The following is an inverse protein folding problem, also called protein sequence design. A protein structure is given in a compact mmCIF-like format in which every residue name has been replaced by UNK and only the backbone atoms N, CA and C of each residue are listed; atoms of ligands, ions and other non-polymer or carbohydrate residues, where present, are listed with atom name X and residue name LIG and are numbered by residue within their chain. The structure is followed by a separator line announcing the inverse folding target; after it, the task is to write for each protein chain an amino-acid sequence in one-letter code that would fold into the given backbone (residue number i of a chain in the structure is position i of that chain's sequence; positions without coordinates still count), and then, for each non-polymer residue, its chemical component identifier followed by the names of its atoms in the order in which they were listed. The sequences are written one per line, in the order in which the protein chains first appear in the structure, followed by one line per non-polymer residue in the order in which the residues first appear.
data_IF_243320557775
#
_entry.id   IF_243320557775
#
_cell.length_a   1.000
_cell.length_b   1.000
_cell.length_c   1.000
_cell.angle_alpha   90.00
_cell.angle_beta   90.00
_cell.angle_gamma   90.00
#
_symmetry.space_group_name_H-M   'P 1'
#
loop_
_entity.id
_entity.type
_entity.pdbx_description
1 polymer ?
#
# COMPACT_ATOMS: atom_id res chain seq x y z
N UNK A 1 -20.53 24.48 20.17
CA UNK A 1 -21.23 23.10 20.43
C UNK A 1 -20.30 21.68 19.79
N UNK A 2 -19.53 20.91 20.63
CA UNK A 2 -18.22 20.23 19.75
C UNK A 2 -19.33 19.65 19.48
N UNK A 3 -18.66 19.63 18.12
CA UNK A 3 -19.12 18.88 17.07
C UNK A 3 -19.06 17.33 16.96
N UNK A 4 -19.97 16.73 16.74
CA UNK A 4 -20.27 14.93 17.20
C UNK A 4 -19.91 14.51 15.98
N UNK A 5 -18.49 13.49 15.87
CA UNK A 5 -18.31 12.96 14.63
C UNK A 5 -19.13 11.65 14.13
N UNK A 6 -19.60 11.69 13.30
CA UNK A 6 -20.51 10.63 12.83
C UNK A 6 -19.64 9.19 12.11
N UNK A 7 -19.90 8.30 12.83
CA UNK A 7 -19.26 6.90 12.56
C UNK A 7 -20.11 5.98 12.05
N UNK A 8 -19.71 5.64 10.31
CA UNK A 8 -20.20 4.80 9.81
C UNK A 8 -20.13 3.00 10.65
N UNK A 9 -21.32 2.46 10.90
CA UNK A 9 -21.46 1.07 11.27
C UNK A 9 -21.54 0.18 10.38
N UNK A 10 -20.48 -0.57 9.56
CA UNK A 10 -20.67 -1.71 8.58
C UNK A 10 -20.88 -2.93 9.46
N UNK A 11 -22.05 -3.56 9.05
CA UNK A 11 -22.71 -5.41 9.02
C UNK A 11 -23.32 -5.78 8.27
N UNK A 12 -23.47 -7.11 8.17
CA UNK A 12 -24.58 -7.60 7.62
C UNK A 12 -25.65 -8.44 8.40
N UNK A 13 -26.62 -7.32 8.44
CA UNK A 13 -27.39 -7.52 10.10
C UNK A 13 -28.82 -8.41 9.94
N UNK A 14 -28.35 -9.05 8.09
CA UNK A 14 -29.28 -11.05 8.88
C UNK A 14 -28.76 -11.84 9.18
N UNK A 15 -27.30 -11.42 9.63
CA UNK A 15 -26.55 -12.70 9.95
C UNK A 15 -25.76 -11.91 11.43
N UNK A 16 -25.54 -10.53 11.33
CA UNK A 16 -24.82 -10.11 12.80
C UNK A 16 -25.41 -8.75 13.75
N UNK A 17 -27.25 -9.21 13.47
CA UNK A 17 -28.35 -7.88 13.50
C UNK A 17 -27.87 -7.77 15.31
N UNK A 18 -27.45 -8.33 15.78
CA UNK A 18 -27.11 -8.44 17.33
C UNK A 18 -26.27 -7.55 18.34
N UNK A 19 -24.85 -7.91 17.58
CA UNK A 19 -23.68 -7.83 17.53
C UNK A 19 -23.69 -6.21 16.95
N UNK A 20 -24.02 -5.80 15.75
CA UNK A 20 -24.74 -4.28 15.00
C UNK A 20 -25.17 -3.85 15.95
N UNK A 21 -26.46 -4.12 16.23
CA UNK A 21 -27.10 -3.55 17.51
C UNK A 21 -26.31 -2.80 18.89
N UNK A 22 -25.42 -3.85 19.62
CA UNK A 22 -24.81 -3.64 21.18
C UNK A 22 -23.69 -2.50 20.37
N UNK A 23 -23.37 -2.81 18.96
CA UNK A 23 -21.88 -1.57 19.03
C UNK A 23 -22.42 -0.18 18.55
N UNK A 24 -23.83 -0.60 17.84
CA UNK A 24 -24.66 1.17 17.79
C UNK A 24 -24.93 1.94 19.20
N UNK A 25 -25.43 0.88 20.07
CA UNK A 25 -25.48 1.44 21.41
C UNK A 25 -24.57 1.63 22.34
N UNK A 26 -22.93 1.12 22.35
CA UNK A 26 -21.97 1.52 22.82
C UNK A 26 -21.38 2.69 22.43
N UNK A 27 -21.52 3.18 20.80
CA UNK A 27 -20.72 4.25 19.91
C UNK A 27 -22.04 5.31 20.43
N UNK A 28 -23.42 5.00 20.30
CA UNK A 28 -24.06 6.37 20.41
C UNK A 28 -23.85 6.95 22.58
N UNK A 29 -23.63 5.60 23.33
CA UNK A 29 -23.36 6.04 24.16
C UNK A 29 -21.77 6.66 24.58
N UNK A 30 -20.93 6.55 23.77
CA UNK A 30 -19.09 7.23 23.60
C UNK A 30 -19.37 8.40 23.03
N UNK A 31 -21.22 9.46 22.81
CA UNK A 31 -21.32 10.26 22.40
C UNK A 31 -21.30 10.74 20.66
N UNK A 32 -21.06 9.47 20.18
CA UNK A 32 -20.78 9.72 18.70
C UNK A 32 -22.74 9.41 17.66
N UNK A 33 -22.56 10.00 16.75
CA UNK A 33 -23.58 10.07 15.88
C UNK A 33 -23.04 8.68 14.57
N UNK A 34 -23.87 8.15 14.63
CA UNK A 34 -24.37 6.80 13.78
C UNK A 34 -24.73 6.35 13.17
N UNK A 35 -24.41 6.27 11.40
CA UNK A 35 -25.09 5.72 10.82
C UNK A 35 -24.70 4.13 10.65
N UNK A 36 -26.11 3.27 9.72
CA UNK A 36 -25.47 1.81 9.85
C UNK A 36 -26.04 1.61 8.31
N UNK A 37 -24.47 0.92 7.43
CA UNK A 37 -25.25 0.25 6.36
C UNK A 37 -25.18 -1.31 6.51
N UNK A 38 -25.91 -1.50 5.94
CA UNK A 38 -26.32 -2.99 5.57
C UNK A 38 -25.65 -3.60 4.03
N UNK A 39 -24.77 -4.50 4.20
CA UNK A 39 -23.97 -5.54 3.03
C UNK A 39 -24.89 -6.88 3.34
N UNK A 40 -25.55 -7.19 4.36
CA UNK A 40 -26.31 -8.66 4.46
C UNK A 40 -27.00 -9.42 2.52
N UNK A 41 -26.65 -9.98 2.29
CA UNK A 41 -27.40 -10.52 1.10
C UNK A 41 -28.83 -12.30 1.47
N UNK A 42 -28.46 -12.38 2.58
CA UNK A 42 -29.60 -13.42 2.85
C UNK A 42 -30.76 -12.23 3.61
N UNK A 43 -31.41 -13.71 4.27
CA UNK A 43 -32.65 -13.50 5.65
C UNK A 43 -33.14 -11.70 5.07
N UNK A 44 -33.67 -11.41 6.78
CA UNK A 44 -34.05 -10.16 7.30
C UNK A 44 -32.89 -9.47 8.03
N UNK A 45 -33.05 -7.96 7.53
CA UNK A 45 -31.98 -7.50 8.55
C UNK A 45 -32.87 -7.22 9.60
N UNK A 46 -31.84 -7.80 11.20
CA UNK A 46 -32.59 -7.52 12.46
C UNK A 46 -33.34 -6.56 12.83
N UNK A 47 -32.93 -5.44 12.29
CA UNK A 47 -33.25 -4.06 12.00
C UNK A 47 -33.38 -2.92 11.19
N UNK A 48 -34.00 -2.28 11.05
CA UNK A 48 -34.29 -0.85 10.17
C UNK A 48 -32.39 -0.49 9.92
N UNK A 49 -31.48 -0.45 8.85
CA UNK A 49 -30.61 0.25 8.76
C UNK A 49 -30.92 1.79 8.47
N UNK A 50 -29.66 2.33 8.04
CA UNK A 50 -29.63 4.11 7.88
C UNK A 50 -29.69 4.01 6.20
N UNK A 51 -28.72 2.74 5.93
CA UNK A 51 -28.39 2.64 4.17
C UNK A 51 -28.79 1.19 4.19
N UNK A 52 -30.02 0.85 3.53
CA UNK A 52 -30.57 -0.43 3.37
C UNK A 52 -29.64 -1.30 2.09
N UNK A 53 -29.29 -2.58 2.25
CA UNK A 53 -28.77 -3.39 1.67
C UNK A 53 -29.28 -3.37 0.24
N UNK A 54 -30.41 -2.99 -0.19
CA UNK A 54 -31.05 -2.79 -1.27
C UNK A 54 -30.15 -1.50 -1.90
N UNK A 55 -30.37 -0.51 -1.25
CA UNK A 55 -29.69 0.93 -1.64
C UNK A 55 -28.34 0.51 -1.97
N UNK A 56 -27.46 -0.55 -1.67
CA UNK A 56 -26.28 -0.94 -1.42
C UNK A 56 -26.08 -1.66 -2.65
N UNK A 57 -26.58 -2.90 -3.22
CA UNK A 57 -26.83 -3.36 -4.15
C UNK A 57 -27.22 -2.57 -5.18
N UNK A 58 -28.30 -1.41 -5.66
CA UNK A 58 -28.76 -0.39 -6.36
C UNK A 58 -27.16 -0.16 -6.56
N UNK A 59 -26.13 0.82 -5.44
CA UNK A 59 -25.08 1.27 -5.78
C UNK A 59 -23.91 0.35 -6.86
N UNK A 60 -24.10 -0.77 -6.70
CA UNK A 60 -23.01 -1.32 -7.64
C UNK A 60 -23.72 -1.70 -8.55
N UNK A 61 -24.67 -1.26 -9.32
CA UNK A 61 -25.22 -1.11 -10.33
C UNK A 61 -26.52 -2.77 -10.75
N UNK A 62 -26.56 -3.19 -9.50
CA UNK A 62 -27.64 -4.37 -9.77
C UNK A 62 -28.40 -3.82 -8.44
N UNK A 63 -29.39 -5.31 -8.68
CA UNK A 63 -31.04 -5.26 -7.54
C UNK A 63 -30.63 -6.21 -6.89
N UNK A 64 -30.74 -5.90 -5.17
CA UNK A 64 -30.55 -7.47 -4.44
C UNK A 64 -30.99 -8.68 -5.01
N UNK A 65 -32.29 -8.59 -5.91
CA UNK A 65 -32.52 -10.25 -6.23
C UNK A 65 -31.91 -11.12 -7.17
N UNK A 66 -31.15 -9.86 -7.74
CA UNK A 66 -29.96 -10.50 -8.89
C UNK A 66 -28.92 -10.89 -7.85
N UNK A 67 -28.12 -10.02 -7.25
CA UNK A 67 -26.80 -10.38 -6.17
C UNK A 67 -27.43 -11.95 -5.32
N UNK A 68 -28.91 -11.91 -4.75
CA UNK A 68 -29.27 -12.79 -4.26
C UNK A 68 -29.45 -14.65 -5.46
N UNK A 69 -29.23 -14.12 -6.18
CA UNK A 69 -29.03 -15.24 -7.80
C UNK A 69 -28.25 -15.62 -7.57
N UNK A 70 -26.90 -15.21 -7.70
CA UNK A 70 -25.37 -15.43 -7.80
C UNK A 70 -25.00 -16.95 -6.84
N UNK A 71 -24.39 -17.89 -7.90
CA UNK A 71 -24.46 -18.77 -7.02
C UNK A 71 -23.02 -19.55 -5.96
N UNK A 72 -22.32 -18.55 -6.38
CA UNK A 72 -21.26 -18.63 -5.17
C UNK A 72 -21.51 -17.09 -4.70
N UNK A 73 -21.64 -17.21 -3.15
CA UNK A 73 -21.25 -16.04 -2.12
C UNK A 73 -20.11 -15.18 -2.20
N UNK A 74 -19.18 -15.49 -2.33
CA UNK A 74 -18.10 -15.24 -2.76
C UNK A 74 -17.73 -14.12 -3.74
N UNK A 75 -18.94 -14.21 -5.21
CA UNK A 75 -19.16 -13.22 -5.95
C UNK A 75 -19.94 -12.28 -5.60
N UNK A 76 -21.30 -12.52 -5.21
CA UNK A 76 -22.27 -11.50 -4.45
C UNK A 76 -21.91 -10.63 -3.57
N UNK A 77 -20.92 -11.08 -2.92
CA UNK A 77 -19.97 -9.95 -1.47
C UNK A 77 -19.14 -9.35 -2.65
N UNK A 78 -18.80 -9.23 -3.27
CA UNK A 78 -17.81 -8.67 -4.37
C UNK A 78 -18.54 -7.31 -4.48
N UNK A 79 -19.91 -7.63 -5.33
CA UNK A 79 -20.88 -6.46 -5.67
C UNK A 79 -21.19 -6.14 -4.32
N UNK A 80 -21.75 -6.26 -2.96
CA UNK A 80 -22.05 -5.52 -2.23
C UNK A 80 -20.76 -4.69 -1.43
N UNK A 81 -19.88 -4.90 -2.08
CA UNK A 81 -18.15 -4.30 -1.37
C UNK A 81 -18.18 -2.84 -2.46
N UNK A 82 -18.22 -3.47 -3.67
CA UNK A 82 -18.29 -2.16 -4.45
C UNK A 82 -19.42 -1.00 -4.76
N UNK A 83 -20.55 -1.36 -4.83
CA UNK A 83 -21.89 -0.62 -3.86
C UNK A 83 -21.27 0.04 -2.60
N UNK A 84 -21.31 -0.69 -0.94
CA UNK A 84 -20.62 0.00 -0.23
C UNK A 84 -19.55 0.84 -0.13
N UNK A 85 -18.70 0.64 -1.04
CA UNK A 85 -17.62 1.93 -1.41
C UNK A 85 -18.20 2.82 -2.58
N UNK A 86 -18.59 2.78 -2.90
CA UNK A 86 -19.24 3.89 -3.99
C UNK A 86 -19.70 4.85 -2.61
N UNK A 87 -21.10 4.72 -1.84
CA UNK A 87 -21.95 4.94 -1.18
C UNK A 87 -21.12 6.00 0.38
N UNK A 88 -19.98 4.76 0.46
CA UNK A 88 -19.45 5.50 1.82
C UNK A 88 -17.92 6.50 1.08
N UNK A 89 -18.07 6.66 0.17
CA UNK A 89 -16.87 7.06 -0.56
C UNK A 89 -17.67 9.04 -0.39
N UNK A 90 -19.02 8.75 -1.38
CA UNK A 90 -20.34 9.94 -1.03
C UNK A 90 -20.31 10.21 0.12
N UNK A 91 -20.72 9.92 0.90
CA UNK A 91 -20.80 9.94 2.66
C UNK A 91 -19.61 10.93 2.98
N UNK A 92 -18.10 10.73 2.44
CA UNK A 92 -16.94 11.06 2.77
C UNK A 92 -16.54 12.59 2.13
N UNK A 93 -17.44 12.61 1.00
CA UNK A 93 -16.64 13.79 0.02
C UNK A 93 -18.07 14.69 0.72
N UNK A 94 -19.50 14.47 1.32
CA UNK A 94 -19.96 15.07 1.81
C UNK A 94 -20.31 15.56 3.42
N UNK A 95 -18.73 15.01 4.01
CA UNK A 95 -18.41 15.58 4.98
C UNK A 95 -19.93 14.52 6.11
N UNK A 96 -20.55 13.78 5.84
CA UNK A 96 -21.53 12.94 6.47
C UNK A 96 -21.02 12.17 7.41
N UNK A 97 -19.91 11.79 7.33
CA UNK A 97 -18.83 10.57 8.10
C UNK A 97 -17.47 10.98 8.23
N UNK A 98 -17.23 10.56 9.17
CA UNK A 98 -15.63 11.00 9.92
C UNK A 98 -15.27 9.74 10.35
N UNK A 99 -15.43 8.87 10.29
CA UNK A 99 -14.71 7.61 10.58
C UNK A 99 -15.91 5.99 10.42
N UNK A 100 -15.25 5.18 9.83
CA UNK A 100 -15.88 3.80 9.43
C UNK A 100 -14.79 3.09 10.46
N UNK A 101 -16.10 2.08 11.35
CA UNK A 101 -16.27 0.61 11.54
C UNK A 101 -16.77 -0.49 11.48
N UNK A 102 -16.09 -1.76 11.14
CA UNK A 102 -16.92 -2.71 10.62
C UNK A 102 -16.70 -4.07 11.02
N UNK A 103 -16.97 -5.05 11.35
CA UNK A 103 -16.85 -6.10 11.59
C UNK A 103 -17.33 -7.36 11.01
N UNK A 104 -16.71 -8.37 11.06
CA UNK A 104 -17.27 -10.00 10.48
C UNK A 104 -16.21 -11.46 10.22
N UNK A 105 -16.78 -12.33 9.98
CA UNK A 105 -15.78 -13.66 9.86
C UNK A 105 -15.49 -13.26 8.90
N UNK A 106 -14.81 -14.29 7.58
CA UNK A 106 -14.26 -14.35 6.39
C UNK A 106 -14.66 -13.20 5.14
N UNK A 107 -16.21 -13.63 5.12
CA UNK A 107 -16.97 -12.79 4.07
C UNK A 107 -16.86 -11.50 4.50
N UNK A 108 -17.17 -11.54 5.66
CA UNK A 108 -18.03 -9.88 6.01
C UNK A 108 -16.29 -9.02 5.94
N UNK A 109 -15.32 -9.70 6.54
CA UNK A 109 -13.94 -9.18 6.79
C UNK A 109 -13.57 -8.63 5.01
N UNK A 110 -13.83 -9.55 4.29
CA UNK A 110 -13.46 -9.55 2.75
C UNK A 110 -14.58 -8.56 2.42
N UNK A 111 -15.88 -8.19 2.17
CA UNK A 111 -16.86 -7.06 2.63
C UNK A 111 -16.03 -5.66 2.63
N UNK A 112 -16.07 -5.73 3.93
CA UNK A 112 -15.99 -4.27 4.30
C UNK A 112 -14.13 -3.57 4.63
N UNK A 113 -13.65 -4.91 4.41
CA UNK A 113 -11.98 -4.69 4.16
C UNK A 113 -11.72 -4.27 2.56
N UNK A 114 -12.75 -4.47 1.93
CA UNK A 114 -12.39 -3.97 0.70
C UNK A 114 -13.09 -2.84 0.26
N UNK A 115 -14.20 -2.34 0.99
CA UNK A 115 -14.44 -0.64 1.59
C UNK A 115 -13.47 0.05 2.13
N UNK A 116 -12.69 0.01 3.03
CA UNK A 116 -11.62 0.69 3.64
C UNK A 116 -10.43 0.55 2.87
N UNK A 117 -10.34 -0.51 1.98
CA UNK A 117 -9.21 -0.10 1.11
C UNK A 117 -9.16 1.24 0.30
N UNK A 118 -10.50 1.83 0.27
CA UNK A 118 -11.04 2.60 -0.87
C UNK A 118 -10.99 3.93 -0.10
N UNK A 119 -10.70 4.39 1.26
CA UNK A 119 -10.61 5.05 2.03
C UNK A 119 -9.36 5.85 2.12
N UNK A 120 -9.77 7.11 2.23
CA UNK A 120 -8.76 8.10 1.97
C UNK A 120 -7.29 7.67 3.21
N UNK A 121 -6.13 7.76 3.24
CA UNK A 121 -4.80 7.99 4.28
C UNK A 121 -5.09 8.62 5.45
N UNK A 122 -5.04 8.54 6.76
CA UNK A 122 -5.49 9.03 7.69
C UNK A 122 -7.02 9.07 8.09
N UNK A 123 -7.77 8.97 7.07
CA UNK A 123 -9.74 8.29 7.44
C UNK A 123 -9.67 7.50 8.57
N UNK A 124 -9.94 7.68 9.98
CA UNK A 124 -10.43 6.43 10.52
C UNK A 124 -11.11 5.43 10.35
N UNK A 125 -10.77 3.92 10.64
CA UNK A 125 -10.81 3.01 9.36
C UNK A 125 -10.89 1.51 10.56
N UNK A 126 -11.51 1.15 10.83
CA UNK A 126 -11.36 0.00 12.36
C UNK A 126 -12.61 -1.42 11.79
N UNK A 127 -11.67 -2.41 10.84
CA UNK A 127 -12.42 -3.53 11.15
C UNK A 127 -12.60 -4.80 12.32
N UNK A 128 -13.03 -5.08 13.24
CA UNK A 128 -13.26 -6.02 13.66
C UNK A 128 -13.57 -7.38 12.75
N UNK A 129 -12.65 -8.46 12.99
CA UNK A 129 -12.22 -9.63 12.45
C UNK A 129 -11.71 -11.13 12.72
N UNK A 130 -12.46 -12.09 12.61
CA UNK A 130 -12.40 -13.21 13.29
C UNK A 130 -11.00 -13.56 12.84
N UNK A 131 -10.45 -13.42 11.47
CA UNK A 131 -9.58 -13.56 10.81
C UNK A 131 -8.65 -12.60 10.86
N UNK A 132 -8.22 -11.65 11.50
CA UNK A 132 -7.40 -10.93 11.84
C UNK A 132 -5.81 -11.24 11.89
N UNK A 133 -5.54 -12.91 12.49
CA UNK A 133 -4.72 -13.43 12.50
C UNK A 133 -4.26 -14.44 11.43
N UNK A 134 -4.89 -14.38 10.50
CA UNK A 134 -4.68 -14.94 9.51
C UNK A 134 -4.26 -14.30 8.07
N UNK A 135 -2.98 -14.70 7.95
CA UNK A 135 -2.24 -13.71 7.30
C UNK A 135 -2.98 -13.64 5.77
N UNK A 136 -3.16 -14.51 5.30
CA UNK A 136 -3.93 -14.56 3.34
C UNK A 136 -5.28 -13.64 4.06
N UNK A 137 -5.89 -13.57 4.77
CA UNK A 137 -6.88 -12.61 5.17
C UNK A 137 -5.95 -11.16 4.81
N UNK A 138 -4.95 -10.87 6.30
CA UNK A 138 -4.46 -9.22 5.95
C UNK A 138 -3.93 -9.55 4.83
N UNK A 139 -3.36 -10.24 3.99
CA UNK A 139 -3.04 -9.66 2.57
C UNK A 139 -4.01 -9.14 1.53
N UNK A 140 -5.28 -9.76 2.11
CA UNK A 140 -6.47 -9.29 1.64
C UNK A 140 -6.72 -7.89 2.02
N UNK A 141 -7.13 -7.76 2.83
CA UNK A 141 -8.02 -7.02 3.69
C UNK A 141 -7.17 -5.35 3.79
N UNK A 142 -6.04 -5.31 4.40
CA UNK A 142 -4.95 -4.39 4.74
C UNK A 142 -3.96 -3.86 3.50
N UNK A 143 -3.88 -4.48 3.01
CA UNK A 143 -2.45 -4.31 1.37
C UNK A 143 -1.58 -2.96 1.89
N UNK A 144 -1.89 -1.91 1.47
CA UNK A 144 -1.15 -0.65 1.30
C UNK A 144 -1.73 0.60 2.60
N UNK A 145 -2.88 0.14 2.96
CA UNK A 145 -3.76 0.92 3.55
C UNK A 145 -3.33 1.03 5.19
N UNK A 146 -3.78 2.29 5.92
CA UNK A 146 -3.94 2.45 7.68
C UNK A 146 -4.83 1.67 7.94
N UNK A 147 -5.15 0.38 7.86
CA UNK A 147 -6.52 -0.40 8.31
C UNK A 147 -6.18 -0.66 9.57
N UNK A 148 -6.77 -0.20 10.89
CA UNK A 148 -6.93 -0.78 12.32
C UNK A 148 -8.16 -2.18 11.96
N UNK A 149 -7.10 -3.45 12.06
CA UNK A 149 -7.41 -4.91 11.71
C UNK A 149 -7.41 -5.06 13.41
N UNK A 150 -8.55 -5.27 14.33
CA UNK A 150 -9.16 -5.70 15.44
C UNK A 150 -9.37 -7.30 15.58
N UNK A 151 -8.25 -8.05 16.39
CA UNK A 151 -8.58 -9.52 16.09
C UNK A 151 -10.00 -10.02 17.12
N UNK A 152 -10.44 -10.56 16.50
CA UNK A 152 -11.66 -11.31 17.50
C UNK A 152 -11.18 -12.74 17.89
N UNK A 153 -10.22 -13.12 18.70
CA UNK A 153 -9.88 -14.56 19.07
C UNK A 153 -11.11 -15.53 19.19
N UNK A 154 -12.39 -15.45 19.28
CA UNK A 154 -14.18 -16.11 19.31
C UNK A 154 -14.98 -15.30 18.07
N UNK A 155 -15.40 -16.59 17.71
CA UNK A 155 -16.29 -15.98 16.59
C UNK A 155 -17.03 -15.06 17.30
N UNK A 156 -18.01 -14.38 16.23
CA UNK A 156 -18.26 -13.22 16.24
C UNK A 156 -19.92 -13.81 15.69
N UNK A 157 -20.40 -14.77 17.19
CA UNK A 157 -21.52 -15.57 16.47
C UNK A 157 -22.45 -15.19 18.22
N UNK A 158 -23.21 -14.16 18.15
CA UNK A 158 -24.10 -13.72 19.18
C UNK A 158 -22.88 -13.13 20.09
N UNK A 159 -23.72 -12.14 21.39
CA UNK A 159 -23.07 -11.30 22.56
C UNK A 159 -23.12 -12.39 23.51
N UNK A 160 -21.31 -12.68 24.32
CA UNK A 160 -20.79 -12.88 25.15
C UNK A 160 -20.08 -11.70 25.75
N UNK A 161 -19.72 -12.28 26.89
CA UNK A 161 -18.31 -11.49 27.77
C UNK A 161 -17.62 -11.13 26.72
N UNK A 162 -16.61 -12.31 25.92
CA UNK A 162 -16.00 -11.63 25.28
C UNK A 162 -15.82 -10.79 23.98
N UNK A 163 -16.80 -11.20 23.05
CA UNK A 163 -17.56 -10.52 22.17
C UNK A 163 -18.16 -9.47 22.26
N UNK A 164 -18.69 -9.04 23.29
CA UNK A 164 -18.99 -7.50 24.22
C UNK A 164 -18.01 -6.80 24.41
N UNK A 165 -16.80 -7.57 24.87
CA UNK A 165 -15.58 -6.87 25.23
C UNK A 165 -14.37 -6.28 24.17
N UNK A 166 -14.44 -7.11 22.48
CA UNK A 166 -14.30 -6.89 21.84
C UNK A 166 -14.60 -6.06 21.31
N UNK A 167 -15.80 -5.48 20.86
CA UNK A 167 -16.72 -4.38 20.06
C UNK A 167 -16.56 -3.26 20.90
N UNK A 168 -16.67 -3.60 22.71
CA UNK A 168 -16.41 -2.28 23.40
C UNK A 168 -14.92 -1.59 22.97
N UNK A 169 -14.16 -2.41 22.88
CA UNK A 169 -12.94 -1.98 22.41
C UNK A 169 -12.88 -1.37 20.91
N UNK A 170 -13.67 -1.78 20.11
CA UNK A 170 -13.39 -1.40 18.96
C UNK A 170 -14.18 0.03 19.13
N UNK A 171 -15.45 0.31 19.69
CA UNK A 171 -15.88 1.32 19.38
C UNK A 171 -15.19 2.24 20.14
N UNK A 172 -14.21 1.84 21.22
CA UNK A 172 -13.53 3.19 21.84
C UNK A 172 -12.03 3.41 20.56
N UNK A 173 -11.96 2.40 20.15
CA UNK A 173 -10.45 2.62 19.47
C UNK A 173 -11.17 3.40 17.96
N UNK A 174 -12.35 3.52 17.68
CA UNK A 174 -12.89 4.32 16.43
C UNK A 174 -12.98 5.71 16.91
N UNK A 175 -13.96 5.54 17.93
CA UNK A 175 -14.17 6.82 19.10
C UNK A 175 -13.04 8.04 19.12
N UNK A 176 -11.83 7.26 19.52
CA UNK A 176 -10.62 8.08 19.50
C UNK A 176 -10.14 8.36 18.33
N UNK A 177 -9.50 7.98 17.43
CA UNK A 177 -9.38 8.29 16.12
C UNK A 177 -10.05 9.10 15.58
N UNK A 178 -11.38 9.43 15.37
CA UNK A 178 -12.82 10.28 14.88
C UNK A 178 -12.07 11.27 15.41
N UNK A 179 -11.82 11.98 16.68
CA UNK A 179 -11.19 13.11 17.51
C UNK A 179 -9.67 13.58 16.72
N UNK A 180 -8.73 12.66 15.98
CA UNK A 180 -7.25 13.00 15.42
C UNK A 180 -8.42 13.16 13.98
N UNK A 181 -7.48 14.70 14.03
CA UNK A 181 -7.54 15.07 12.52
C UNK A 181 -6.29 15.20 12.10
N UNK A 182 -6.52 14.97 10.51
CA UNK A 182 -5.41 14.08 9.56
C UNK A 182 -5.30 15.27 9.11
N UNK A 183 -4.19 16.88 9.12
CA UNK A 183 -4.13 17.77 8.44
C UNK A 183 -3.31 17.73 7.05
N UNK A 184 -4.16 18.42 5.77
CA UNK A 184 -3.16 18.42 4.48
C UNK A 184 -2.11 18.85 5.14
N UNK A 185 -1.26 18.14 4.22
CA UNK A 185 0.52 17.91 3.63
C UNK A 185 0.66 18.99 2.91
N UNK A 186 1.21 20.07 3.89
CA UNK A 186 1.34 21.22 3.63
C UNK A 186 3.04 21.28 3.04
N UNK A 187 4.30 21.08 3.89
CA UNK A 187 5.50 20.51 3.55
C UNK A 187 6.16 20.27 2.02
N UNK A 188 7.09 20.16 1.50
CA UNK A 188 7.66 19.79 0.55
C UNK A 188 7.78 18.32 0.78
N UNK A 189 6.88 17.81 0.38
CA UNK A 189 7.07 15.73 0.66
C UNK A 189 7.87 15.22 -0.52
N UNK A 190 8.82 14.52 -0.14
CA UNK A 190 9.65 13.44 -1.17
C UNK A 190 9.26 12.37 -0.67
N UNK A 191 8.69 10.87 -1.74
CA UNK A 191 8.25 9.48 -0.99
C UNK A 191 10.21 9.08 -1.85
N UNK A 192 10.52 8.15 -0.86
CA UNK A 192 11.73 7.12 -0.54
C UNK A 192 11.59 6.28 -1.28
N UNK A 193 11.71 4.98 -2.25
CA UNK A 193 11.48 3.59 -1.78
C UNK A 193 12.28 2.88 -1.87
N UNK A 194 12.94 2.47 -0.76
CA UNK A 194 13.82 1.58 -0.07
C UNK A 194 13.77 0.24 0.54
N UNK A 195 15.02 -0.15 0.60
CA UNK A 195 15.10 -1.72 0.92
C UNK A 195 17.03 -1.16 2.39
N UNK A 196 17.00 -2.18 3.13
CA UNK A 196 17.88 -2.33 4.53
C UNK A 196 19.60 -2.37 3.49
N UNK A 197 18.98 -2.98 2.46
CA UNK A 197 20.49 -3.44 2.22
C UNK A 197 21.22 -2.33 1.40
N UNK A 198 20.40 -0.88 1.21
CA UNK A 198 21.53 0.60 0.67
C UNK A 198 21.05 1.54 1.53
N UNK A 199 20.89 1.29 3.35
CA UNK A 199 20.10 2.06 4.17
C UNK A 199 21.63 3.13 4.42
N UNK A 200 22.47 2.83 3.93
CA UNK A 200 23.43 4.05 3.54
C UNK A 200 23.17 5.13 2.74
N UNK A 201 22.65 4.60 1.65
CA UNK A 201 22.21 5.80 0.85
C UNK A 201 21.13 5.97 1.20
N UNK A 202 20.37 5.58 1.55
CA UNK A 202 18.85 6.06 2.11
C UNK A 202 19.15 6.85 2.97
N UNK A 203 19.82 6.61 4.27
CA UNK A 203 19.91 7.38 5.23
C UNK A 203 20.67 9.22 4.71
N UNK A 204 21.79 9.11 3.71
CA UNK A 204 22.09 9.97 3.31
C UNK A 204 21.51 11.30 2.59
N UNK A 205 20.41 10.51 2.27
CA UNK A 205 19.31 10.96 0.80
C UNK A 205 18.20 11.92 2.14
N UNK A 206 18.00 11.25 2.84
CA UNK A 206 17.44 12.15 4.03
C UNK A 206 17.72 12.79 4.44
N UNK A 207 18.95 12.71 5.22
CA UNK A 207 19.56 13.99 5.75
C UNK A 207 19.59 15.02 4.74
N UNK A 208 20.09 14.89 3.78
CA UNK A 208 20.32 15.86 2.37
C UNK A 208 19.26 16.81 1.89
N UNK A 209 17.85 15.74 1.97
CA UNK A 209 16.64 16.54 1.44
C UNK A 209 16.08 17.09 3.01
N UNK A 210 16.34 17.08 4.08
CA UNK A 210 15.82 17.85 5.20
C UNK A 210 16.52 19.21 5.31
N UNK A 211 17.64 19.12 4.90
CA UNK A 211 18.69 19.99 4.77
C UNK A 211 18.34 21.24 3.54
N UNK A 212 17.56 20.70 2.63
CA UNK A 212 17.05 21.44 1.68
C UNK A 212 15.52 21.99 1.72
N UNK A 213 14.93 21.61 3.11
CA UNK A 213 13.60 22.19 3.41
C UNK A 213 12.90 20.95 2.84
N UNK A 214 13.19 19.81 2.73
CA UNK A 214 11.88 18.75 2.04
C UNK A 214 12.02 17.81 3.59
N UNK A 215 10.74 17.06 3.16
CA UNK A 215 10.14 16.16 3.98
C UNK A 215 10.83 15.17 3.52
N UNK A 216 11.11 13.90 3.95
CA UNK A 216 11.52 12.46 3.43
C UNK A 216 10.61 11.77 3.85
N UNK A 217 9.65 10.96 3.11
CA UNK A 217 8.76 10.29 3.88
C UNK A 217 9.11 8.33 2.70
N UNK A 218 9.63 7.63 3.66
CA UNK A 218 10.75 6.69 2.91
C UNK A 218 9.01 5.42 3.57
N UNK A 219 9.19 4.45 1.98
CA UNK A 219 8.45 3.88 2.22
C UNK A 219 9.28 2.22 2.17
N UNK A 220 9.47 1.13 2.51
CA UNK A 220 10.08 -0.12 2.54
C UNK A 220 9.84 -0.73 0.84
N UNK A 221 10.56 -1.19 -0.39
CA UNK A 221 10.59 -1.74 -1.01
C UNK A 221 10.09 -3.14 -1.20
N UNK A 222 9.49 -3.71 -0.11
CA UNK A 222 9.02 -4.94 -0.04
C UNK A 222 7.86 -5.21 0.38
N UNK A 223 7.33 -6.19 0.28
CA UNK A 223 5.78 -6.56 0.52
C UNK A 223 4.60 -5.39 0.11
N UNK A 224 3.94 -4.90 1.03
CA UNK A 224 3.33 -3.98 0.25
C UNK A 224 3.20 -2.60 -0.07
N UNK A 225 4.71 -2.36 0.33
CA UNK A 225 5.28 -0.79 0.69
C UNK A 225 5.18 -0.20 -0.53
N UNK A 226 5.71 -0.83 -1.87
CA UNK A 226 5.08 -0.16 -3.16
C UNK A 226 4.30 0.36 -3.55
N UNK A 227 2.85 -0.68 -3.17
CA UNK A 227 1.74 -0.16 -3.52
C UNK A 227 1.38 0.93 -2.44
N UNK A 228 1.97 1.18 -1.02
CA UNK A 228 1.40 2.19 -0.47
C UNK A 228 2.26 3.87 -0.70
N UNK A 229 3.24 3.36 -1.43
CA UNK A 229 4.26 4.64 -1.58
C UNK A 229 3.49 5.07 -3.36
N UNK A 230 2.69 3.94 -4.23
CA UNK A 230 1.58 4.69 -5.15
C UNK A 230 0.05 5.33 -4.90
N UNK A 231 -0.46 4.81 -3.79
CA UNK A 231 -1.29 5.08 -3.39
C UNK A 231 -1.43 6.50 -2.60
N UNK A 232 -0.30 7.11 -1.85
CA UNK A 232 0.42 8.09 -1.14
C UNK A 232 0.82 8.92 -1.99
N UNK A 233 1.26 8.77 -3.57
CA UNK A 233 0.93 9.60 -4.93
C UNK A 233 -0.03 10.37 -5.57
N UNK A 234 -0.96 9.16 -5.14
CA UNK A 234 -2.68 9.06 -6.27
C UNK A 234 -3.32 10.17 -5.15
N UNK A 235 -2.97 10.12 -3.87
CA UNK A 235 -3.68 10.50 -2.70
C UNK A 235 -3.57 12.19 -2.43
N UNK A 236 -2.04 12.43 -2.95
CA UNK A 236 -1.04 13.75 -3.28
C UNK A 236 -0.81 14.13 -1.41
N UNK A 237 -0.79 13.26 -0.98
CA UNK A 237 0.45 13.00 -0.14
C UNK A 237 2.01 13.20 -0.36
N UNK A 238 2.47 13.37 -1.33
CA UNK A 238 3.53 13.19 -1.72
C UNK A 238 3.41 14.82 -3.05
N UNK A 239 4.48 15.83 -2.51
CA UNK A 239 4.68 16.75 -3.53
C UNK A 239 5.40 17.56 -3.92
N UNK A 240 6.43 16.97 -4.03
CA UNK A 240 7.40 17.59 -4.48
C UNK A 240 8.00 16.06 -5.04
N UNK A 241 8.22 14.98 -5.52
CA UNK A 241 8.95 14.05 -5.90
C UNK A 241 9.01 12.92 -5.10
N UNK A 242 9.41 11.65 -6.19
CA UNK A 242 9.76 10.68 -5.89
C UNK A 242 11.27 9.85 -6.15
N UNK A 243 11.82 9.17 -5.61
CA UNK A 243 13.18 8.88 -5.04
C UNK A 243 12.89 7.08 -5.41
N UNK A 244 12.75 6.33 -6.44
CA UNK A 244 13.06 5.18 -6.25
C UNK A 244 14.50 4.71 -6.11
N UNK A 245 14.96 4.92 -4.89
CA UNK A 245 16.53 3.54 -4.47
C UNK A 245 16.83 2.03 -4.71
N UNK A 246 15.68 1.65 -4.56
CA UNK A 246 15.23 0.24 -4.41
C UNK A 246 14.50 -0.14 -5.33
N UNK A 247 14.81 -1.40 -6.07
CA UNK A 247 14.20 -1.88 -7.03
C UNK A 247 13.08 -3.04 -6.16
N UNK A 248 11.25 -2.93 -6.15
CA UNK A 248 10.41 -3.72 -6.02
C UNK A 248 9.87 -4.85 -6.90
N UNK A 249 9.86 -4.60 -8.10
CA UNK A 249 9.38 -5.12 -9.01
C UNK A 249 9.95 -6.12 -9.63
N UNK A 250 11.36 -6.30 -9.72
CA UNK A 250 11.86 -7.01 -10.30
C UNK A 250 11.63 -8.45 -9.30
N UNK A 251 11.77 -8.24 -8.25
CA UNK A 251 10.90 -9.68 -7.25
C UNK A 251 9.70 -9.93 -7.95
N UNK A 252 9.05 -8.91 -8.07
CA UNK A 252 7.40 -9.50 -8.79
C UNK A 252 7.44 -10.66 -9.81
N UNK A 253 8.68 -10.27 -10.43
CA UNK A 253 8.77 -10.67 -12.25
C UNK A 253 9.01 -12.16 -11.71
N UNK A 254 10.15 -12.05 -11.08
CA UNK A 254 11.03 -13.26 -10.96
C UNK A 254 10.99 -14.16 -9.47
N UNK A 255 9.80 -14.22 -9.18
CA UNK A 255 9.25 -15.15 -8.22
C UNK A 255 9.44 -14.54 -6.48
N UNK A 256 9.77 -13.89 -6.31
CA UNK A 256 10.21 -13.38 -4.93
C UNK A 256 8.43 -12.98 -4.30
N UNK A 257 8.68 -11.64 -2.81
CA UNK A 257 8.24 -11.51 -2.50
C UNK A 257 7.39 -10.12 -2.12
N UNK A 258 7.17 -9.32 -3.18
CA UNK A 258 7.07 -8.08 -3.45
C UNK A 258 5.43 -7.98 -4.33
N UNK A 259 4.52 -7.31 -3.02
CA UNK A 259 3.39 -6.68 -3.96
C UNK A 259 3.11 -5.51 -4.68
N UNK A 260 3.68 -5.22 -5.33
CA UNK A 260 3.10 -3.66 -6.37
C UNK A 260 2.37 -3.40 -7.06
N UNK A 261 1.38 -2.52 -7.13
CA UNK A 261 0.70 -2.42 -7.75
C UNK A 261 0.64 -2.78 -9.48
N UNK A 262 -0.37 -3.08 -10.38
CA UNK A 262 0.05 -2.79 -11.79
C UNK A 262 -0.02 -1.17 -12.34
N UNK A 263 0.67 -0.50 -11.80
CA UNK A 263 0.51 0.70 -12.11
C UNK A 263 1.76 1.39 -11.72
N UNK A 264 2.91 0.26 -10.89
CA UNK A 264 3.59 0.98 -10.11
C UNK A 264 4.86 2.08 -11.44
N UNK A 265 5.31 2.47 -10.60
CA UNK A 265 6.72 3.70 -11.11
C UNK A 265 5.21 4.62 -11.69
N UNK A 266 4.21 4.80 -12.08
CA UNK A 266 3.46 5.12 -13.02
C UNK A 266 2.94 6.67 -12.69
N UNK A 267 2.74 6.71 -11.11
CA UNK A 267 1.74 7.57 -10.33
C UNK A 267 2.29 9.03 -10.19
N UNK A 268 3.85 8.78 -9.94
CA UNK A 268 4.40 10.14 -10.06
C UNK A 268 4.28 10.72 -11.28
N UNK A 269 4.61 10.34 -12.20
CA UNK A 269 4.67 10.66 -13.90
C UNK A 269 3.29 11.30 -14.52
N UNK A 270 2.22 10.35 -14.16
CA UNK A 270 0.28 10.83 -14.53
C UNK A 270 0.52 11.78 -13.70
N UNK A 271 1.08 12.18 -12.20
CA UNK A 271 1.03 13.31 -11.35
C UNK A 271 1.81 14.56 -11.95
N UNK A 272 2.62 14.73 -12.82
CA UNK A 272 3.76 15.15 -13.14
C UNK A 272 5.07 15.66 -12.54
N UNK A 273 5.15 14.66 -11.00
CA UNK A 273 5.91 14.74 -10.10
C UNK A 273 7.32 14.09 -10.57
N UNK A 274 8.59 14.95 -10.57
CA UNK A 274 9.76 14.48 -10.54
C UNK A 274 9.99 13.10 -10.12
N UNK A 275 10.51 12.23 -10.88
CA UNK A 275 11.22 11.03 -10.58
C UNK A 275 12.52 10.81 -10.52
N UNK A 276 13.30 9.85 -9.60
CA UNK A 276 14.20 9.54 -9.62
C UNK A 276 14.17 8.09 -9.46
N UNK A 277 14.87 7.35 -10.19
CA UNK A 277 15.15 6.08 -10.24
C UNK A 277 16.40 5.19 -10.38
N UNK A 278 16.78 4.64 -8.75
CA UNK A 278 18.09 3.87 -9.01
C UNK A 278 17.86 2.88 -9.16
N UNK A 279 18.80 2.13 -9.86
CA UNK A 279 18.57 0.39 -9.22
C UNK A 279 19.51 0.32 -8.12
N UNK A 280 18.64 0.38 -7.00
CA UNK A 280 19.37 -0.25 -5.84
C UNK A 280 18.73 -1.70 -5.83
N UNK A 281 19.12 -2.65 -5.11
CA UNK A 281 19.04 -3.79 -5.02
C UNK A 281 17.96 -4.69 -5.98
N UNK A 282 18.63 -4.54 -6.92
CA UNK A 282 18.29 -5.57 -8.28
C UNK A 282 19.53 -5.93 -8.52
N UNK A 283 20.72 -6.44 -7.60
CA UNK A 283 21.44 -7.59 -7.75
C UNK A 283 20.88 -8.54 -6.86
N UNK A 284 19.53 -8.68 -6.10
CA UNK A 284 19.04 -9.79 -5.40
C UNK A 284 17.27 -9.52 -5.20
N UNK A 285 17.11 -11.01 -5.52
CA UNK A 285 15.60 -11.76 -5.70
C UNK A 285 15.68 -11.99 -4.44
N UNK A 286 15.57 -12.00 -3.41
CA UNK A 286 14.46 -12.56 -1.99
C UNK A 286 13.48 -13.53 -2.18
N UNK A 287 13.96 -15.06 -1.78
CA UNK A 287 13.17 -15.72 -1.70
C UNK A 287 13.15 -16.63 -0.65
N UNK A 288 12.43 -17.53 -0.45
CA UNK A 288 12.65 -19.22 0.33
C UNK A 288 14.02 -19.42 0.57
N UNK A 289 14.47 -20.29 1.66
CA UNK A 289 15.57 -20.51 1.68
C UNK A 289 15.68 -22.04 0.51
N UNK A 290 16.80 -22.89 0.05
CA UNK A 290 16.78 -24.03 -1.21
C UNK A 290 16.15 -23.43 -2.28
N UNK A 291 15.13 -22.34 -2.44
CA UNK A 291 14.63 -22.32 -3.63
C UNK A 291 15.14 -22.97 -4.83
N UNK A 292 14.38 -23.85 -5.39
CA UNK A 292 15.07 -24.74 -6.49
C UNK A 292 14.97 -23.42 -8.27
N UNK A 293 14.52 -22.73 -8.19
CA UNK A 293 13.99 -21.57 -8.99
C UNK A 293 15.68 -21.03 -9.34
N UNK A 294 16.47 -21.08 -7.64
CA UNK A 294 17.67 -20.06 -8.38
C UNK A 294 18.97 -20.66 -7.86
N UNK A 295 18.21 -22.32 -8.15
CA UNK A 295 19.88 -23.06 -8.36
C UNK A 295 21.08 -22.64 -8.67
N UNK A 296 22.54 -23.22 -8.05
CA UNK A 296 23.35 -22.86 -8.66
C UNK A 296 23.71 -21.45 -8.70
N UNK A 297 22.79 -20.22 -8.22
CA UNK A 297 23.16 -19.11 -7.61
C UNK A 297 23.81 -18.50 -6.30
N UNK A 298 25.04 -17.31 -6.91
CA UNK A 298 25.36 -16.97 -5.40
C UNK A 298 23.96 -16.43 -4.62
N UNK A 299 24.17 -16.60 -3.56
CA UNK A 299 23.46 -16.05 -2.48
C UNK A 299 24.12 -15.28 -0.99
N UNK A 300 22.99 -14.62 -0.45
CA UNK A 300 23.36 -14.69 0.86
C UNK A 300 22.15 -14.74 2.10
N UNK A 301 22.53 -15.66 3.10
CA UNK A 301 21.71 -15.59 3.79
C UNK A 301 21.18 -14.33 4.68
N UNK A 302 20.02 -13.70 4.23
CA UNK A 302 19.17 -12.88 5.21
C UNK A 302 18.34 -13.20 6.63
N UNK A 303 18.25 -14.32 6.43
CA UNK A 303 17.40 -14.32 7.99
C UNK A 303 17.29 -16.05 7.67
N UNK A 304 16.58 -17.29 8.96
CA UNK A 304 16.10 -17.99 8.38
C UNK A 304 14.95 -18.22 7.74
N UNK A 305 14.49 -17.34 7.26
CA UNK A 305 13.25 -17.50 6.33
C UNK A 305 13.41 -16.85 4.75
N UNK A 306 14.69 -16.10 4.51
CA UNK A 306 14.92 -15.65 3.46
C UNK A 306 16.18 -15.16 2.94
N UNK A 307 16.82 -15.60 1.79
CA UNK A 307 17.74 -15.85 1.47
C UNK A 307 17.60 -14.71 0.34
N UNK A 308 18.77 -13.99 0.07
CA UNK A 308 18.76 -13.18 -1.49
C UNK A 308 19.52 -14.04 -2.78
N UNK A 309 19.07 -14.41 -3.56
CA UNK A 309 19.52 -14.58 -4.45
C UNK A 309 20.25 -13.39 -5.71
N UNK A 310 21.32 -14.03 -6.44
CA UNK A 310 21.88 -13.20 -7.38
C UNK A 310 21.20 -12.94 -8.58
N UNK A 311 20.83 -11.41 -9.26
CA UNK A 311 20.33 -11.59 -10.53
C UNK A 311 21.52 -11.54 -11.14
N UNK A 312 21.25 -12.48 -12.56
CA UNK A 312 21.79 -12.64 -13.72
C UNK A 312 21.88 -11.31 -14.55
N UNK A 313 22.98 -11.38 -15.51
CA UNK A 313 23.11 -10.51 -16.66
C UNK A 313 21.80 -10.17 -17.37
N UNK A 314 20.87 -11.55 -17.92
CA UNK A 314 19.84 -11.56 -18.59
C UNK A 314 18.41 -10.82 -18.25
N UNK A 315 18.81 -11.12 -17.49
CA UNK A 315 17.44 -10.69 -15.95
C UNK A 315 17.25 -9.28 -15.64
N UNK A 316 18.90 -8.64 -15.48
CA UNK A 316 18.87 -7.32 -15.65
C UNK A 316 18.70 -6.46 -16.36
N UNK A 317 18.55 -7.14 -17.61
CA UNK A 317 18.83 -6.55 -19.01
C UNK A 317 16.97 -6.15 -19.49
N UNK A 318 16.59 -7.34 -19.32
CA UNK A 318 15.38 -7.13 -19.55
C UNK A 318 13.97 -6.99 -18.59
N UNK A 319 14.99 -6.69 -17.38
CA UNK A 319 14.22 -5.99 -16.38
C UNK A 319 14.47 -4.35 -16.85
N UNK A 320 15.51 -3.98 -16.97
CA UNK A 320 15.94 -2.74 -17.61
C UNK A 320 14.73 -2.26 -18.56
N UNK A 321 14.58 -2.99 -19.74
CA UNK A 321 13.62 -2.97 -20.24
C UNK A 321 12.40 -2.46 -20.61
N UNK A 322 11.85 -3.38 -19.48
CA UNK A 322 10.66 -3.23 -19.09
C UNK A 322 10.27 -1.87 -18.08
N UNK A 323 11.20 -1.43 -17.32
CA UNK A 323 11.02 -0.26 -16.26
C UNK A 323 11.24 0.73 -17.64
N UNK A 324 11.86 0.78 -18.31
CA UNK A 324 12.66 1.97 -19.50
C UNK A 324 11.40 2.35 -20.06
N UNK A 325 10.35 1.23 -20.29
CA UNK A 325 8.95 1.23 -20.96
C UNK A 325 7.92 1.96 -20.10
N UNK A 326 8.38 1.80 -18.64
CA UNK A 326 7.04 2.55 -17.78
C UNK A 326 7.45 4.23 -17.77
N UNK A 327 8.71 3.94 -17.43
CA UNK A 327 9.79 5.63 -17.05
C UNK A 327 9.36 6.38 -18.16
N UNK A 328 9.89 5.78 -19.48
CA UNK A 328 9.56 6.98 -20.98
C UNK A 328 8.31 8.12 -20.80
N UNK A 329 7.17 7.14 -20.23
CA UNK A 329 5.74 8.01 -20.06
C UNK A 329 6.03 9.38 -19.72
N UNK A 330 7.18 9.69 -18.54
CA UNK A 330 7.60 10.97 -18.14
C UNK A 330 8.43 11.31 -18.67
N UNK A 331 9.09 11.79 -19.61
CA UNK A 331 10.10 12.10 -20.27
C UNK A 331 11.34 13.00 -19.79
N UNK A 332 11.41 14.37 -19.35
CA UNK A 332 12.00 15.19 -18.91
C UNK A 332 12.46 15.26 -17.36
N UNK A 333 11.24 14.55 -17.21
CA UNK A 333 10.35 14.61 -15.37
C UNK A 333 11.17 13.48 -14.44
N UNK A 334 11.80 12.77 -15.48
CA UNK A 334 12.09 11.45 -14.91
C UNK A 334 14.11 11.45 -15.96
N UNK A 335 14.54 10.75 -14.23
CA UNK A 335 16.24 10.43 -14.53
C UNK A 335 15.98 9.51 -13.49
N UNK A 336 17.34 8.99 -14.46
CA UNK A 336 17.81 7.44 -14.23
C UNK A 336 19.28 7.78 -13.75
N UNK A 337 19.64 7.25 -12.10
CA UNK A 337 20.53 7.42 -12.08
C UNK A 337 21.54 6.17 -11.48
N UNK A 338 22.35 5.28 -12.56
CA UNK A 338 23.27 4.29 -12.19
C UNK A 338 24.51 4.37 -11.43
N UNK A 339 24.45 3.69 -10.32
CA UNK A 339 25.88 3.59 -9.52
C UNK A 339 26.61 2.73 -9.92
N UNK A 340 27.39 2.26 -11.14
CA UNK A 340 28.13 1.65 -11.92
C UNK A 340 29.00 0.62 -10.79
N UNK A 341 29.46 0.85 -10.04
CA UNK A 341 30.27 0.16 -8.87
C UNK A 341 29.77 -0.60 -7.71
N UNK A 342 27.89 -0.80 -7.87
CA UNK A 342 27.33 -1.60 -7.11
C UNK A 342 26.38 -1.29 -6.60
N UNK A 343 25.05 -2.45 -6.56
CA UNK A 343 23.87 -1.91 -6.61
C UNK A 343 23.20 -2.20 -4.88
N UNK A 344 24.46 -2.87 -4.26
CA UNK A 344 23.56 -2.54 -2.57
C UNK A 344 25.25 -3.31 -1.89
N UNK A 345 24.98 -3.17 -0.49
CA UNK A 345 26.06 -3.75 0.32
C UNK A 345 26.77 -5.03 -0.21
N UNK A 346 25.64 -5.98 -1.30
CA UNK A 346 25.99 -7.22 -1.42
C UNK A 346 26.90 -7.52 -2.80
N UNK A 347 26.70 -5.86 -3.53
CA UNK A 347 27.26 -5.90 -4.98
C UNK A 347 28.40 -4.79 -5.10
N UNK A 348 29.16 -5.31 -5.77
CA UNK A 348 30.81 -4.32 -5.73
C UNK A 348 32.04 -5.02 -5.62
N UNK A 349 32.89 -4.26 -5.38
CA UNK A 349 34.11 -4.55 -4.97
C UNK A 349 34.39 -5.04 -3.91
N UNK A 350 34.35 -6.25 -3.26
CA UNK A 350 34.56 -6.68 -2.10
C UNK A 350 33.36 -7.35 -1.74
N UNK A 351 32.36 -7.64 -2.66
CA UNK A 351 30.37 -7.44 -2.04
C UNK A 351 30.30 -9.26 -2.56
N UNK A 352 29.63 -10.31 -1.35
CA UNK A 352 29.53 -11.91 -1.87
C UNK A 352 28.89 -12.00 -2.99
N UNK A 353 27.82 -10.57 -3.44
CA UNK A 353 27.24 -10.91 -4.68
C UNK A 353 28.11 -10.18 -5.86
N UNK A 354 29.10 -9.51 -5.74
CA UNK A 354 30.06 -8.77 -6.97
C UNK A 354 29.56 -9.47 -8.43
N UNK A 355 29.08 -9.01 -9.45
CA UNK A 355 29.18 -9.60 -10.61
C UNK A 355 28.59 -8.17 -11.79
N UNK A 356 30.03 -7.81 -12.10
CA UNK A 356 29.97 -6.69 -13.40
C UNK A 356 29.22 -6.67 -14.28
N UNK A 357 29.36 -8.26 -15.13
CA UNK A 357 28.51 -8.24 -16.22
C UNK A 357 26.86 -8.45 -15.94
N UNK A 358 26.82 -8.79 -14.74
CA UNK A 358 25.23 -8.45 -14.57
C UNK A 358 24.64 -7.04 -14.39
N UNK A 359 25.35 -6.30 -13.74
CA UNK A 359 25.75 -4.41 -13.42
C UNK A 359 25.38 -4.12 -15.18
N UNK A 360 26.00 -4.36 -16.06
CA UNK A 360 26.21 -4.24 -17.33
C UNK A 360 25.01 -4.41 -18.23
N UNK A 361 24.28 -5.72 -18.04
CA UNK A 361 22.88 -6.17 -18.29
C UNK A 361 21.69 -4.72 -18.43
N UNK A 362 21.79 -4.08 -16.75
CA UNK A 362 20.78 -2.88 -16.68
C UNK A 362 20.91 -2.00 -17.33
N UNK A 363 22.71 -1.81 -17.55
CA UNK A 363 23.02 -0.16 -18.00
C UNK A 363 22.78 -0.63 -19.75
N UNK A 364 23.12 -1.49 -20.38
CA UNK A 364 22.70 -1.77 -21.44
C UNK A 364 20.74 -1.65 -21.72
N UNK A 365 20.53 -2.41 -21.49
CA UNK A 365 18.61 -2.15 -21.27
C UNK A 365 18.41 -0.97 -21.61
N UNK A 366 18.54 -0.08 -20.01
CA UNK A 366 18.17 1.19 -19.83
C UNK A 366 18.40 2.20 -21.02
N UNK A 367 19.85 2.18 -21.41
CA UNK A 367 20.24 2.73 -22.59
C UNK A 367 19.47 2.79 -23.93
N UNK A 368 18.98 1.92 -24.02
CA UNK A 368 17.57 2.31 -25.39
C UNK A 368 16.51 3.10 -25.10
N UNK A 369 16.46 3.95 -23.95
CA UNK A 369 15.60 4.86 -23.67
C UNK A 369 16.28 6.24 -23.49
N UNK A 370 17.57 6.59 -23.72
CA UNK A 370 18.77 7.71 -23.43
C UNK A 370 18.03 9.18 -24.19
N UNK A 371 16.87 8.84 -25.35
CA UNK A 371 16.41 9.77 -25.97
C UNK A 371 15.08 10.46 -25.79
N UNK A 372 14.92 9.46 -24.31
CA UNK A 372 12.98 10.25 -23.83
C UNK A 372 13.44 10.07 -22.49
N UNK A 373 14.26 9.51 -22.15
CA UNK A 373 14.23 9.95 -20.02
C UNK A 373 16.20 10.34 -20.47
N UNK A 374 16.46 11.17 -18.79
CA UNK A 374 17.82 11.61 -18.65
C UNK A 374 18.37 9.68 -17.96
N UNK A 375 19.17 9.34 -18.48
CA UNK A 375 20.33 8.31 -17.75
C UNK A 375 21.73 8.85 -17.76
N UNK A 376 21.76 8.82 -16.25
CA UNK A 376 23.36 8.83 -16.03
C UNK A 376 24.12 7.51 -15.17
N UNK A 377 25.17 7.02 -15.87
CA UNK A 377 26.08 6.00 -15.30
C UNK A 377 27.41 7.57 -14.29
N UNK A 378 27.08 6.82 -13.11
CA UNK A 378 28.10 7.66 -12.66
C UNK A 378 29.17 6.47 -11.90
N UNK A 379 30.40 6.71 -11.83
CA UNK A 379 31.38 5.45 -11.29
C UNK A 379 31.32 5.68 -9.58
N UNK A 380 30.71 5.28 -9.60
CA UNK A 380 30.38 5.55 -7.62
C UNK A 380 29.74 3.55 -7.46
N UNK A 381 29.65 3.52 -6.23
CA UNK A 381 28.96 2.22 -5.34
C UNK A 381 27.80 3.32 -4.96
N UNK A 382 26.54 2.80 -4.96
CA UNK A 382 25.46 3.13 -4.32
C UNK A 382 25.46 3.20 -2.62
N UNK A 383 26.29 3.06 -1.70
CA UNK A 383 26.71 3.70 -0.43
C UNK A 383 27.61 4.98 -1.07
N UNK A 384 28.37 5.28 -1.89
CA UNK A 384 28.96 6.34 -2.02
C UNK A 384 28.43 7.55 -1.52
N UNK A 385 28.94 8.37 -0.67
CA UNK A 385 28.07 9.65 -0.15
C UNK A 385 28.08 10.51 -1.00
N UNK A 386 29.24 10.76 -2.46
CA UNK A 386 29.02 11.28 -3.65
C UNK A 386 27.81 11.05 -4.32
N UNK A 387 27.70 9.71 -4.78
CA UNK A 387 26.25 9.21 -5.32
C UNK A 387 25.18 9.66 -4.29
N UNK A 388 24.89 9.77 -3.16
CA UNK A 388 23.84 9.91 -2.03
C UNK A 388 23.73 11.88 -2.66
N UNK A 389 24.93 12.96 -3.29
CA UNK A 389 24.74 13.82 -3.29
C UNK A 389 23.85 14.18 -4.97
N UNK A 390 24.14 13.59 -5.61
CA UNK A 390 23.87 13.23 -7.01
C UNK A 390 21.93 13.23 -7.15
N UNK A 391 21.50 12.43 -5.90
CA UNK A 391 20.61 12.05 -6.29
C UNK A 391 19.75 13.04 -5.68
N UNK A 392 20.06 13.58 -4.77
CA UNK A 392 19.34 15.04 -4.31
C UNK A 392 19.45 16.06 -5.45
N UNK A 393 21.22 16.56 -5.82
CA UNK A 393 20.78 17.79 -6.82
C UNK A 393 19.96 17.16 -7.95
N UNK A 394 20.02 16.23 -8.55
CA UNK A 394 19.35 15.61 -9.72
C UNK A 394 17.79 15.97 -9.14
N UNK A 395 16.98 15.57 -7.97
CA UNK A 395 15.47 16.61 -7.49
C UNK A 395 15.53 17.26 -7.60
N UNK A 396 16.58 17.92 -6.83
CA UNK A 396 16.76 19.45 -7.07
C UNK A 396 15.98 20.33 -8.37
N UNK A 397 17.68 19.73 -9.21
CA UNK A 397 17.05 20.05 -10.89
C UNK A 397 15.69 20.06 -11.75
N UNK A 398 15.17 19.15 -11.44
CA UNK A 398 14.18 18.43 -11.34
C UNK A 398 12.80 19.72 -11.16
N UNK A 399 13.02 19.44 -9.34
CA UNK A 399 11.95 20.48 -9.10
C UNK A 399 11.96 21.43 -9.14
N UNK A 400 12.88 22.07 -9.55
CA UNK A 400 12.99 24.02 -10.07
C UNK A 400 12.31 24.01 -11.34
N UNK A 401 11.88 23.27 -11.69
CA UNK A 401 11.77 23.13 -13.18
C UNK A 401 10.27 21.89 -13.12
N UNK A 402 9.59 21.94 -12.14
CA UNK A 402 8.05 21.85 -12.19
C UNK A 402 7.44 23.25 -12.42
#
# INVERSE_FOLDING_TARGET
MQERPTVLLGACLDTKGEEARYLFKVLKELNKEVLVIDGGIRGTPFFEPHISREEVARASGFSLEEIKKIPHEGEAIVLMAQGAQRITKDLIKEGKIHGMIAFGGSMGSLLWGTVMQDLPFGFPKVLISTQASNPEVIKRVVKGKDICLLNSPVDLAGLNPLTKSIFLRGAWIISGMVQCKFEPVKEKTVALCAKGNIEGLTALVRKKLAEKGFTPITFHAWGYGPLSLEEAVKERLITAGVIELSNDYLEYLYGGTSYPPEDRYENAIKMGLPLIYVPGSCDIIASLPEDKRFKGRKYVKHNPSVWSYRTTKKELYDFALKIGEKLKKGGNKVTVLIPEKGFSIYDGEGGVLNDEEARKGFIEGIKNFDKVITVKVLPYHILDARFAHEVVEELMRLYKNM
#
